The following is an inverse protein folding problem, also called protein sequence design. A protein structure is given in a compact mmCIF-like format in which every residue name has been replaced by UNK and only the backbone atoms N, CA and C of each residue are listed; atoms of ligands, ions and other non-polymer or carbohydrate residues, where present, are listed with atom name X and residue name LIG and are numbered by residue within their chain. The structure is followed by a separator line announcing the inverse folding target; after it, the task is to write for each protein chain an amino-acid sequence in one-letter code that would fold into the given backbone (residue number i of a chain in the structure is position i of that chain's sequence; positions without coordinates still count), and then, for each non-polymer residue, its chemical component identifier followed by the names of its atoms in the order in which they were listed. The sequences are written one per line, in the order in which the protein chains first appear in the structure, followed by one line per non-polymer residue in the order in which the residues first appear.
data_IF_310530724589
#
_entry.id   IF_310530724589
#
_cell.length_a   1.000
_cell.length_b   1.000
_cell.length_c   1.000
_cell.angle_alpha   90.00
_cell.angle_beta   90.00
_cell.angle_gamma   90.00
#
_symmetry.space_group_name_H-M   'P 1'
#
loop_
_entity.id
_entity.type
_entity.pdbx_description
1 polymer ?
#
# COMPACT_ATOMS: atom_id res chain seq x y z
N UNK A 1 17.38 -29.83 9.61
CA UNK A 1 18.46 -29.15 10.76
C UNK A 1 19.45 -28.27 10.44
N UNK A 2 20.18 -28.32 8.92
CA UNK A 2 20.94 -27.52 8.77
C UNK A 2 20.45 -25.91 8.34
N UNK A 3 19.57 -26.12 7.92
CA UNK A 3 18.59 -24.54 7.66
C UNK A 3 18.44 -24.00 8.74
N UNK A 4 17.71 -24.78 9.87
CA UNK A 4 18.18 -24.37 11.24
C UNK A 4 19.45 -23.81 12.07
N UNK A 5 20.03 -24.44 11.73
CA UNK A 5 21.67 -23.90 12.32
C UNK A 5 22.14 -22.82 11.43
N UNK A 6 21.79 -22.47 10.12
CA UNK A 6 22.33 -21.57 9.81
C UNK A 6 21.08 -19.91 10.12
N UNK A 7 19.96 -20.55 9.90
CA UNK A 7 19.23 -19.43 10.39
C UNK A 7 19.85 -19.18 12.02
N UNK A 8 20.26 -19.76 13.03
CA UNK A 8 20.68 -19.55 14.52
C UNK A 8 21.90 -19.13 14.40
N UNK A 9 23.07 -19.36 13.32
CA UNK A 9 24.24 -18.87 14.04
C UNK A 9 24.39 -17.45 13.00
N UNK A 10 23.57 -17.71 12.16
CA UNK A 10 23.77 -16.00 11.06
C UNK A 10 23.30 -15.22 11.64
N UNK A 11 21.98 -15.44 12.65
CA UNK A 11 21.31 -14.16 13.59
C UNK A 11 22.30 -14.30 14.80
N UNK A 12 23.01 -15.10 15.33
CA UNK A 12 23.84 -14.71 16.43
C UNK A 12 24.87 -13.87 15.91
N UNK A 13 25.58 -14.40 15.06
CA UNK A 13 26.90 -13.77 14.38
C UNK A 13 26.62 -11.99 13.96
N UNK A 14 24.88 -11.86 13.77
CA UNK A 14 24.76 -10.51 12.97
C UNK A 14 24.51 -9.58 14.23
N UNK A 15 24.01 -10.11 15.55
CA UNK A 15 23.58 -9.92 16.37
C UNK A 15 25.11 -8.99 17.13
N UNK A 16 25.65 -10.04 17.11
CA UNK A 16 27.64 -9.72 18.14
C UNK A 16 27.74 -8.33 17.32
N UNK A 17 27.90 -8.69 15.94
CA UNK A 17 28.59 -7.55 15.45
C UNK A 17 27.75 -6.03 15.10
N UNK A 18 26.85 -6.05 14.89
CA UNK A 18 25.12 -4.95 15.54
C UNK A 18 25.85 -4.57 16.58
N UNK A 19 25.64 -5.34 17.89
CA UNK A 19 26.11 -4.57 19.14
C UNK A 19 27.20 -3.74 19.41
N UNK A 20 28.31 -4.19 18.63
CA UNK A 20 30.03 -3.49 18.56
C UNK A 20 29.63 -2.52 17.60
N UNK A 21 29.07 -2.14 16.43
CA UNK A 21 29.09 -0.93 15.73
C UNK A 21 28.36 0.08 16.67
N UNK A 22 26.80 -0.27 17.27
CA UNK A 22 26.02 1.03 17.76
C UNK A 22 26.63 1.25 19.02
N UNK A 23 27.58 2.48 18.73
CA UNK A 23 27.56 3.09 20.10
C UNK A 23 26.39 4.17 20.27
N UNK A 24 26.11 4.65 21.71
CA UNK A 24 24.88 5.23 21.90
C UNK A 24 25.10 6.37 20.97
N UNK A 25 26.44 6.68 20.96
CA UNK A 25 25.91 7.94 19.69
C UNK A 25 25.67 7.79 18.58
N UNK A 26 25.90 6.88 18.12
CA UNK A 26 25.68 6.32 16.61
C UNK A 26 24.34 6.03 16.15
N UNK A 27 22.87 5.62 17.38
CA UNK A 27 22.20 5.60 17.71
C UNK A 27 21.61 6.49 17.23
N UNK A 28 21.66 7.86 18.14
CA UNK A 28 21.02 9.51 18.27
C UNK A 28 21.41 9.70 16.56
N UNK A 29 22.06 9.44 16.23
CA UNK A 29 22.58 10.01 14.67
C UNK A 29 21.68 9.35 13.27
N UNK A 30 21.27 7.85 13.33
CA UNK A 30 20.56 6.79 13.31
C UNK A 30 19.21 7.73 12.81
N UNK A 31 18.82 7.38 14.41
CA UNK A 31 17.92 7.79 14.62
C UNK A 31 17.01 9.23 13.66
N UNK A 32 17.96 10.49 14.30
CA UNK A 32 17.34 12.13 13.68
C UNK A 32 17.49 11.66 11.63
N UNK A 33 18.44 11.07 11.63
CA UNK A 33 18.56 10.50 9.72
C UNK A 33 16.97 9.80 9.34
N UNK A 34 16.60 8.63 9.88
CA UNK A 34 14.95 8.15 10.21
C UNK A 34 14.09 9.37 10.15
N UNK A 35 14.01 9.96 11.33
CA UNK A 35 13.16 10.92 11.63
C UNK A 35 12.83 11.99 10.11
N UNK A 36 14.40 12.46 9.32
CA UNK A 36 14.19 13.22 8.10
C UNK A 36 13.81 12.35 7.20
N UNK A 37 14.12 10.94 6.91
CA UNK A 37 13.76 10.37 6.05
C UNK A 37 11.94 10.22 5.70
N UNK A 38 11.52 9.93 7.00
CA UNK A 38 10.10 9.77 7.25
C UNK A 38 9.28 11.29 6.71
N UNK A 39 9.74 11.97 7.91
CA UNK A 39 9.34 13.46 7.54
C UNK A 39 9.00 13.88 5.99
N UNK A 40 10.66 13.76 5.30
CA UNK A 40 10.73 14.12 3.86
C UNK A 40 9.81 12.86 2.89
N UNK A 41 9.50 11.70 3.06
CA UNK A 41 8.89 10.91 2.32
C UNK A 41 7.54 10.88 2.88
N UNK A 42 6.89 11.33 3.81
CA UNK A 42 5.77 11.91 4.08
C UNK A 42 4.97 13.01 2.85
N UNK A 43 5.72 13.93 3.35
CA UNK A 43 5.42 15.09 2.73
C UNK A 43 5.45 15.14 1.61
N UNK A 44 6.82 14.34 0.59
CA UNK A 44 6.38 14.46 -0.88
C UNK A 44 5.68 13.45 -1.10
N UNK A 45 5.30 12.12 -0.45
CA UNK A 45 4.01 11.22 -1.20
C UNK A 45 2.90 12.33 -0.80
N UNK A 46 2.34 13.13 0.06
CA UNK A 46 1.14 13.88 0.30
C UNK A 46 1.30 15.01 -0.54
N UNK A 47 2.44 15.65 -0.90
CA UNK A 47 2.16 17.21 -1.75
C UNK A 47 2.39 16.68 -3.44
N UNK A 48 3.04 15.50 -3.83
CA UNK A 48 2.88 14.95 -5.20
C UNK A 48 2.25 14.00 -5.47
N UNK A 49 1.73 13.08 -4.46
CA UNK A 49 0.88 12.32 -4.96
C UNK A 49 1.93 10.56 -5.26
N UNK A 50 2.76 10.87 -4.74
CA UNK A 50 3.74 9.78 -5.07
C UNK A 50 3.90 8.87 -4.40
N UNK A 51 2.76 7.49 -4.45
CA UNK A 51 2.64 6.47 -3.33
C UNK A 51 3.37 5.42 -3.23
N UNK A 52 4.62 5.64 -4.12
CA UNK A 52 6.03 4.86 -3.43
C UNK A 52 6.75 5.42 -2.31
N UNK A 53 6.72 6.25 -2.17
CA UNK A 53 7.10 7.43 -1.17
C UNK A 53 6.39 7.49 0.39
N UNK A 54 5.54 6.94 0.23
CA UNK A 54 4.61 6.11 1.77
C UNK A 54 5.78 4.69 2.09
N UNK A 55 6.76 3.73 1.54
CA UNK A 55 7.60 3.19 1.90
C UNK A 55 8.65 3.23 2.84
N UNK A 56 9.38 4.51 1.87
CA UNK A 56 10.04 4.50 3.00
C UNK A 56 9.91 5.25 3.95
N UNK A 57 8.88 6.37 4.37
CA UNK A 57 8.67 6.32 5.35
C UNK A 57 7.75 5.30 6.63
N UNK A 58 7.30 4.85 5.94
CA UNK A 58 6.93 3.62 6.94
C UNK A 58 8.19 2.39 7.27
N UNK A 59 9.15 2.26 6.88
CA UNK A 59 10.41 1.46 6.85
C UNK A 59 11.46 2.33 7.64
N UNK A 60 11.17 3.85 7.44
CA UNK A 60 11.78 5.07 9.07
C UNK A 60 10.96 4.94 10.28
N UNK A 61 9.78 4.57 10.02
CA UNK A 61 9.11 4.79 11.70
C UNK A 61 9.46 3.24 11.99
N UNK A 62 9.38 1.90 11.14
CA UNK A 62 9.40 1.13 12.34
C UNK A 62 10.80 0.56 12.44
N UNK A 63 12.28 1.77 11.69
CA UNK A 63 13.79 1.84 12.57
C UNK A 63 13.42 2.26 13.86
N UNK A 64 12.75 3.80 13.75
CA UNK A 64 12.66 4.31 14.90
C UNK A 64 12.14 3.77 16.17
N UNK A 65 11.14 2.84 15.72
CA UNK A 65 10.49 1.55 16.85
C UNK A 65 11.22 0.78 17.60
N UNK A 66 11.89 0.27 16.12
CA UNK A 66 13.01 -0.72 16.97
C UNK A 66 14.73 -0.02 17.49
N UNK A 67 15.10 1.20 17.25
CA UNK A 67 15.65 1.90 17.88
C UNK A 67 15.40 2.86 19.20
N UNK A 68 13.96 2.99 19.24
CA UNK A 68 13.59 3.05 20.90
C UNK A 68 13.46 2.26 21.99
N UNK A 69 12.97 0.98 21.65
CA UNK A 69 12.71 -0.17 22.29
C UNK A 69 14.07 -0.91 22.39
N UNK A 70 15.00 -0.72 21.86
CA UNK A 70 16.84 -0.97 22.58
C UNK A 70 16.91 -0.22 23.82
N UNK A 71 16.99 1.05 23.67
CA UNK A 71 17.31 2.28 24.77
C UNK A 71 16.40 2.48 25.90
N UNK A 72 15.26 1.69 25.96
CA UNK A 72 14.58 1.70 27.30
C UNK A 72 13.50 0.57 27.28
N UNK A 73 13.81 0.27 28.40
CA UNK A 73 13.29 -1.25 28.89
C UNK A 73 11.66 -0.82 29.58
N UNK A 74 10.97 0.26 29.76
CA UNK A 74 9.81 0.18 29.98
C UNK A 74 9.55 1.87 30.00
N UNK A 75 8.56 2.37 28.96
CA UNK A 75 7.97 3.63 28.78
C UNK A 75 6.61 2.88 27.94
N UNK A 76 5.51 2.30 28.60
CA UNK A 76 4.46 2.18 28.22
C UNK A 76 3.75 2.96 27.07
N UNK A 77 3.85 3.69 27.53
CA UNK A 77 3.05 5.51 26.66
C UNK A 77 3.95 5.80 25.37
N UNK A 78 5.34 5.55 25.55
CA UNK A 78 5.64 6.46 24.41
C UNK A 78 5.44 4.94 23.31
N UNK A 79 5.64 3.86 23.50
CA UNK A 79 5.06 2.97 22.45
C UNK A 79 3.39 2.91 22.50
N UNK A 80 2.43 3.04 22.48
CA UNK A 80 1.49 3.58 22.88
C UNK A 80 1.05 5.26 21.91
N UNK A 81 1.85 6.14 22.22
CA UNK A 81 1.67 7.13 21.16
C UNK A 81 2.89 6.99 19.85
N UNK A 82 3.55 6.03 19.65
CA UNK A 82 4.51 5.52 18.30
C UNK A 82 2.97 5.14 17.40
N UNK A 83 2.50 3.85 18.48
CA UNK A 83 1.39 2.86 17.58
C UNK A 83 0.45 3.92 17.12
N UNK A 84 -0.45 5.00 17.96
CA UNK A 84 -1.28 5.96 17.48
C UNK A 84 -0.46 6.71 16.53
N UNK A 85 0.39 7.23 16.21
CA UNK A 85 1.32 7.92 15.06
C UNK A 85 1.35 7.22 13.98
N UNK A 86 1.64 5.92 13.58
CA UNK A 86 1.34 4.96 12.79
C UNK A 86 0.07 4.69 12.54
N UNK A 87 -0.85 4.46 13.35
CA UNK A 87 -2.23 3.86 13.39
C UNK A 87 -2.85 5.40 12.16
N UNK A 88 -2.77 6.73 12.38
CA UNK A 88 -2.75 7.93 12.32
C UNK A 88 -2.26 8.28 10.82
N UNK A 89 -1.04 7.77 10.51
CA UNK A 89 -0.48 7.85 9.29
C UNK A 89 -1.40 6.80 8.38
N UNK A 90 -1.49 5.16 9.11
CA UNK A 90 -2.40 4.10 8.12
C UNK A 90 -3.68 5.50 7.36
N UNK A 91 -4.23 6.26 8.58
CA UNK A 91 -5.44 6.90 7.51
C UNK A 91 -5.04 7.62 6.74
N UNK A 92 -4.25 8.44 6.75
CA UNK A 92 -3.61 9.27 5.40
C UNK A 92 -3.30 8.11 4.18
N UNK A 93 -3.18 7.23 4.31
CA UNK A 93 -3.02 6.45 3.41
C UNK A 93 -4.41 5.46 2.58
N UNK A 94 -5.28 5.63 3.13
CA UNK A 94 -6.73 5.12 2.78
C UNK A 94 -7.23 6.40 1.94
N UNK A 95 -7.59 5.90 0.61
CA UNK A 95 -7.89 6.99 -0.37
C UNK A 95 -9.53 7.71 0.08
N UNK A 96 -9.14 8.50 0.18
CA UNK A 96 -10.74 9.49 0.67
C UNK A 96 -11.65 9.74 -0.71
N UNK A 97 -10.99 9.76 -2.07
CA UNK A 97 -11.57 10.34 -3.11
C UNK A 97 -11.55 8.70 -3.82
N UNK A 98 -13.09 9.20 -4.75
CA UNK A 98 -13.65 7.54 -5.51
C UNK A 98 -12.29 7.41 -6.68
N UNK A 99 -11.83 8.32 -7.44
CA UNK A 99 -10.36 8.35 -7.94
C UNK A 99 -9.91 7.45 -7.79
N UNK A 100 -9.42 7.01 -6.60
CA UNK A 100 -8.60 5.67 -5.87
C UNK A 100 -9.13 4.32 -6.58
N UNK A 101 -10.56 4.15 -6.55
CA UNK A 101 -10.79 2.66 -6.56
C UNK A 101 -10.83 3.01 -8.20
N UNK A 102 -11.34 4.15 -9.11
CA UNK A 102 -11.30 3.79 -10.63
C UNK A 102 -9.82 3.23 -10.75
N UNK A 103 -8.57 4.14 -10.56
CA UNK A 103 -7.54 3.73 -11.00
C UNK A 103 -7.17 2.21 -10.31
N UNK A 104 -7.74 1.89 -9.56
CA UNK A 104 -7.85 0.19 -8.49
C UNK A 104 -7.74 -0.40 -10.22
N UNK A 105 -9.49 0.28 -10.47
CA UNK A 105 -10.07 -1.13 -11.52
C UNK A 105 -9.19 -0.97 -12.96
N UNK A 106 -8.62 0.31 -13.23
CA UNK A 106 -8.19 0.36 -14.34
C UNK A 106 -7.00 -0.10 -14.90
N UNK A 107 -5.89 -0.36 -13.45
CA UNK A 107 -4.72 -1.39 -13.71
C UNK A 107 -4.47 -2.05 -13.78
N UNK A 108 -5.62 -3.09 -13.53
CA UNK A 108 -5.99 -4.73 -14.12
C UNK A 108 -6.20 -4.83 -15.65
N UNK A 109 -5.98 -3.34 -16.37
CA UNK A 109 -5.70 -4.01 -17.82
C UNK A 109 -6.65 -4.50 -18.64
N UNK A 110 -7.77 -4.99 -18.34
CA UNK A 110 -9.04 -5.59 -18.64
C UNK A 110 -10.13 -4.35 -18.85
N UNK A 111 -10.29 -3.35 -17.56
CA UNK A 111 -11.19 -2.55 -18.21
C UNK A 111 -10.37 -1.16 -18.08
N UNK A 112 -11.03 0.13 -18.72
CA UNK A 112 -10.51 1.53 -18.58
C UNK A 112 -11.47 2.29 -18.74
N UNK A 113 -11.84 2.83 -17.41
CA UNK A 113 -12.69 3.57 -16.80
C UNK A 113 -12.05 5.16 -16.80
N UNK A 114 -13.03 6.03 -17.77
CA UNK A 114 -12.34 7.66 -17.84
C UNK A 114 -13.39 8.56 -16.68
N UNK A 115 -14.57 7.90 -17.10
CA UNK A 115 -15.21 8.71 -15.67
C UNK A 115 -16.53 7.55 -15.51
N UNK A 116 -17.06 7.54 -13.93
CA UNK A 116 -18.15 6.92 -13.54
C UNK A 116 -19.17 6.23 -13.53
N UNK A 117 -19.60 6.58 -15.63
CA UNK A 117 -20.38 6.17 -15.80
C UNK A 117 -20.28 5.29 -17.55
N UNK A 118 -19.39 5.49 -17.69
CA UNK A 118 -18.59 4.79 -19.34
C UNK A 118 -17.09 4.13 -18.88
N UNK A 119 -16.60 2.28 -18.94
CA UNK A 119 -15.42 2.01 -19.26
C UNK A 119 -15.11 1.39 -20.57
N UNK A 120 -14.01 1.64 -20.56
CA UNK A 120 -14.06 0.29 -22.27
C UNK A 120 -13.23 -0.79 -21.70
N UNK A 121 -13.97 -1.91 -21.98
CA UNK A 121 -13.57 -3.73 -22.01
C UNK A 121 -12.67 -3.32 -23.58
N UNK A 122 -11.44 -3.90 -22.85
CA UNK A 122 -10.26 -4.51 -23.63
C UNK A 122 -9.90 -5.48 -24.16
N UNK A 123 -10.63 -6.84 -25.33
CA UNK A 123 -10.38 -8.56 -25.27
C UNK A 123 -9.25 -8.08 -26.42
N UNK A 124 -8.71 -8.97 -26.04
CA UNK A 124 -7.49 -9.49 -27.03
C UNK A 124 -7.50 -11.05 -27.30
N UNK A 125 -7.82 -11.69 -28.50
CA UNK A 125 -8.27 -12.71 -29.05
C UNK A 125 -7.12 -13.04 -30.13
N UNK A 126 -6.36 -14.06 -30.35
CA UNK A 126 -5.72 -14.81 -30.99
C UNK A 126 -6.03 -15.78 -31.63
N UNK A 127 -6.04 -15.02 -32.57
CA UNK A 127 -7.30 -15.86 -34.01
C UNK A 127 -6.49 -17.12 -34.93
N UNK A 128 -7.22 -18.44 -35.01
CA UNK A 128 -6.40 -19.31 -35.59
C UNK A 128 -5.16 -19.11 -36.23
N UNK A 129 -5.02 -17.75 -37.25
CA UNK A 129 -3.96 -17.36 -37.94
C UNK A 129 -2.67 -16.63 -37.45
N UNK A 130 -2.62 -16.86 -35.76
CA UNK A 130 -2.00 -16.02 -35.19
C UNK A 130 -1.50 -14.88 -35.43
N UNK A 131 -2.64 -14.32 -35.58
CA UNK A 131 -2.85 -12.54 -36.01
C UNK A 131 -3.54 -12.12 -34.44
N UNK A 132 -2.91 -11.56 -33.67
CA UNK A 132 -3.47 -10.92 -32.27
C UNK A 132 -4.61 -9.72 -32.77
N UNK A 133 -6.19 -10.04 -32.61
CA UNK A 133 -7.16 -9.30 -32.60
C UNK A 133 -7.64 -8.47 -31.30
N UNK A 134 -7.37 -7.38 -31.37
CA UNK A 134 -8.03 -6.64 -30.14
C UNK A 134 -9.30 -5.71 -30.32
N UNK A 135 -10.08 -6.08 -29.51
CA UNK A 135 -11.60 -5.29 -29.45
C UNK A 135 -11.62 -4.55 -28.37
N UNK A 136 -12.28 -3.73 -28.69
CA UNK A 136 -12.41 -2.36 -27.77
C UNK A 136 -13.96 -2.05 -27.58
N UNK A 137 -15.00 -2.53 -26.72
CA UNK A 137 -16.12 -2.77 -26.18
C UNK A 137 -16.43 -1.48 -24.99
N UNK A 138 -17.63 -0.54 -25.06
CA UNK A 138 -18.00 0.59 -24.43
C UNK A 138 -18.99 -0.07 -23.89
N UNK A 139 -18.85 -0.43 -22.22
CA UNK A 139 -19.93 -0.68 -21.41
C UNK A 139 -20.01 0.36 -20.56
N UNK A 140 -21.52 0.67 -20.07
CA UNK A 140 -21.98 1.30 -19.08
C UNK A 140 -21.89 1.08 -17.87
N UNK A 141 -21.47 1.83 -17.05
CA UNK A 141 -21.37 1.79 -15.62
C UNK A 141 -22.90 2.06 -14.95
N UNK A 142 -23.59 1.10 -14.25
CA UNK A 142 -24.57 0.69 -14.04
C UNK A 142 -24.96 1.58 -12.59
N UNK A 143 -24.13 1.18 -11.38
CA UNK A 143 -23.85 1.75 -10.30
C UNK A 143 -22.52 1.74 -9.80
N UNK A 144 -21.80 2.82 -8.56
CA UNK A 144 -21.01 3.36 -8.73
C UNK A 144 -21.11 3.69 -7.22
N UNK A 145 -20.22 3.16 -6.25
CA UNK A 145 -19.76 3.11 -4.88
C UNK A 145 -18.30 3.44 -4.29
N UNK A 146 -18.34 5.11 -3.46
CA UNK A 146 -17.14 4.52 -3.19
C UNK A 146 -17.04 5.10 -1.42
N UNK A 147 -16.65 4.04 -0.30
CA UNK A 147 -17.11 4.65 1.15
C UNK A 147 -15.65 4.69 2.12
N UNK A 148 -15.57 5.21 2.64
CA UNK A 148 -14.26 5.43 3.48
C UNK A 148 -14.81 5.14 4.87
N UNK A 149 -13.59 4.56 5.75
CA UNK A 149 -14.17 4.50 6.99
C UNK A 149 -12.53 4.54 7.87
N UNK A 150 -12.01 5.61 7.74
CA UNK A 150 -10.64 5.92 7.87
C UNK A 150 -9.61 5.06 7.74
N UNK A 151 -9.84 4.20 8.04
CA UNK A 151 -8.46 2.91 8.33
C UNK A 151 -8.94 1.82 7.12
N UNK A 152 -9.78 1.96 6.50
CA UNK A 152 -10.35 1.10 5.45
C UNK A 152 -11.24 2.20 4.50
N UNK A 153 -11.40 1.67 3.20
CA UNK A 153 -12.25 2.32 2.07
C UNK A 153 -12.76 1.01 1.20
N UNK A 154 -14.03 1.29 0.61
CA UNK A 154 -14.83 -0.22 -0.03
C UNK A 154 -15.15 0.64 -0.99
N UNK A 155 -15.22 -0.09 -2.56
CA UNK A 155 -15.79 0.82 -3.76
C UNK A 155 -16.22 -0.25 -4.81
N UNK A 156 -17.55 -0.60 -5.01
CA UNK A 156 -17.66 -1.63 -5.88
C UNK A 156 -18.68 -0.50 -7.24
N UNK A 157 -18.65 -1.62 -8.26
CA UNK A 157 -18.99 -0.82 -9.43
C UNK A 157 -19.56 -2.41 -10.30
N UNK A 158 -20.55 -2.09 -10.88
CA UNK A 158 -21.77 -2.83 -11.59
C UNK A 158 -21.68 -2.20 -13.19
N UNK A 159 -21.04 -3.01 -13.78
CA UNK A 159 -20.71 -2.63 -15.56
C UNK A 159 -21.51 -3.72 -16.54
N UNK A 160 -22.11 -3.11 -17.40
CA UNK A 160 -22.81 -3.81 -18.37
C UNK A 160 -24.54 -3.92 -18.36
N UNK A 161 -25.31 -3.59 -19.83
CA UNK A 161 -26.69 -3.15 -19.74
C UNK A 161 -27.21 -3.96 -19.12
N UNK A 162 -28.45 -3.33 -18.53
CA UNK A 162 -29.49 -3.77 -17.92
C UNK A 162 -30.23 -4.76 -18.01
N UNK A 163 -29.98 -5.70 -19.38
CA UNK A 163 -31.14 -6.48 -19.76
C UNK A 163 -29.67 -7.72 -20.50
N UNK A 164 -28.51 -7.71 -20.13
CA UNK A 164 -27.17 -8.60 -20.29
C UNK A 164 -26.82 -9.05 -18.79
N UNK A 165 -25.61 -9.86 -18.85
CA UNK A 165 -25.09 -9.96 -17.73
C UNK A 165 -24.21 -8.83 -17.36
N UNK A 166 -24.75 -8.34 -16.08
CA UNK A 166 -24.15 -7.66 -15.54
C UNK A 166 -22.38 -8.00 -14.43
N UNK A 167 -21.47 -7.29 -14.78
CA UNK A 167 -20.11 -7.83 -13.92
C UNK A 167 -20.06 -6.79 -12.66
N UNK A 168 -20.05 -7.40 -11.56
CA UNK A 168 -19.76 -6.34 -10.12
C UNK A 168 -18.14 -6.18 -9.70
N UNK A 169 -17.27 -5.44 -9.80
CA UNK A 169 -16.36 -5.39 -9.56
C UNK A 169 -16.29 -5.00 -7.65
N UNK A 170 -16.01 -5.19 -6.93
CA UNK A 170 -15.79 -5.20 -5.64
C UNK A 170 -14.36 -5.14 -4.73
N UNK A 171 -13.90 -4.34 -4.18
CA UNK A 171 -12.77 -3.99 -3.68
C UNK A 171 -12.84 -3.36 -2.41
N UNK A 172 -12.20 -4.04 -1.36
CA UNK A 172 -11.56 -3.23 0.19
C UNK A 172 -10.22 -2.73 -0.02
N UNK A 173 -10.10 -1.25 0.33
CA UNK A 173 -8.72 -1.22 0.83
C UNK A 173 -8.40 -1.39 2.18
N UNK A 174 -7.45 -1.51 2.55
CA UNK A 174 -6.45 -1.39 3.86
C UNK A 174 -4.85 -0.80 3.75
N UNK A 175 -5.52 0.18 4.53
CA UNK A 175 -3.99 1.27 4.41
C UNK A 175 -3.05 1.55 3.07
N UNK A 176 -4.41 1.92 1.74
CA UNK A 176 -3.62 2.77 0.76
C UNK A 176 -3.46 1.16 -0.18
N UNK A 177 -4.09 -0.23 0.21
CA UNK A 177 -3.92 -1.30 -0.82
C UNK A 177 -5.41 -1.93 -1.13
N UNK A 178 -5.43 -1.60 -2.50
CA UNK A 178 -6.97 -2.65 -2.74
C UNK A 178 -6.82 -3.77 -3.06
N UNK A 179 -8.21 -4.95 -2.32
CA UNK A 179 -8.22 -6.03 -2.35
C UNK A 179 -9.53 -6.41 -3.01
N UNK A 180 -9.84 -7.55 -3.70
CA UNK A 180 -10.79 -7.71 -4.43
C UNK A 180 -11.44 -9.00 -3.49
N UNK A 181 -12.86 -8.99 -3.84
CA UNK A 181 -13.46 -10.35 -3.23
C UNK A 181 -14.68 -10.76 -4.08
#
# INVERSE_FOLDING_TARGET
MVILLFQTTFTSKWKESWEEVIDANSTLVLVRYLYLIAGLSFISSFLFEIDWLSIPALISIIGILIAHKKERKEAPAQVMIMVGLVMLLTIFFVPTHPDSFMKHVNSKGTYECLYDFECVKITSTITSDGLVKTEAEVIPVTDYSSHWYGITATGSMVIGESNQQQETIQAFNIAGFWIEY
#
